data_IF_548009447201
#
_entry.id   IF_548009447201
#
_cell.length_a   1.000
_cell.length_b   1.000
_cell.length_c   1.000
_cell.angle_alpha   90.00
_cell.angle_beta   90.00
_cell.angle_gamma   90.00
#
_symmetry.space_group_name_H-M   'P 1'
#
loop_
_entity.id
_entity.type
_entity.pdbx_description
1 polymer ?
#
# COMPACT_ATOMS: atom_id res chain seq x y z
N UNK A 1 24.17 11.69 3.48
CA UNK A 1 23.74 10.33 4.45
C UNK A 1 21.92 10.50 4.11
N UNK A 2 22.19 9.54 2.73
CA UNK A 2 20.50 9.41 2.45
C UNK A 2 19.68 8.56 3.00
N UNK A 3 18.60 9.52 3.72
CA UNK A 3 18.09 9.18 4.69
C UNK A 3 16.69 9.26 3.61
N UNK A 4 15.96 9.00 2.39
CA UNK A 4 15.14 9.03 2.19
C UNK A 4 14.89 7.89 0.54
N UNK A 5 15.00 6.55 1.55
CA UNK A 5 14.37 5.61 0.36
C UNK A 5 13.62 4.45 0.81
N UNK A 6 12.95 4.98 1.97
CA UNK A 6 11.34 4.62 2.78
C UNK A 6 10.09 5.53 1.49
N UNK A 7 9.08 4.27 1.30
CA UNK A 7 8.33 4.27 0.10
C UNK A 7 8.11 6.27 0.12
N UNK A 8 8.47 6.98 -1.00
CA UNK A 8 8.26 8.22 -1.34
C UNK A 8 6.98 9.02 -1.16
N UNK A 9 5.85 8.42 -1.43
CA UNK A 9 4.23 8.91 -1.06
C UNK A 9 3.42 8.29 -0.89
N UNK A 10 3.05 8.02 0.60
CA UNK A 10 2.43 7.22 1.02
C UNK A 10 1.22 7.55 1.08
N UNK A 11 0.02 7.60 0.27
CA UNK A 11 -0.99 8.06 0.95
C UNK A 11 -2.42 7.07 1.12
N UNK A 12 -3.10 7.21 2.41
CA UNK A 12 -4.06 6.05 2.82
C UNK A 12 -6.12 6.73 2.75
N UNK A 13 -6.35 5.63 2.53
CA UNK A 13 -8.00 5.54 2.11
C UNK A 13 -8.36 4.47 3.25
N UNK A 14 -9.78 5.10 3.67
CA UNK A 14 -10.37 4.06 4.62
C UNK A 14 -11.63 3.56 3.73
N UNK A 15 -11.77 2.65 3.61
CA UNK A 15 -13.03 1.84 2.63
C UNK A 15 -13.62 1.53 3.76
N UNK A 16 -15.12 1.98 3.65
CA UNK A 16 -16.38 0.86 4.94
C UNK A 16 -17.18 0.25 4.27
N UNK A 17 -17.54 -0.45 4.78
CA UNK A 17 -18.79 -1.21 4.12
C UNK A 17 -18.43 -2.37 3.21
N UNK A 18 -17.44 -2.99 2.94
CA UNK A 18 -16.90 -3.77 2.36
C UNK A 18 -17.08 -5.31 2.79
N UNK A 19 -17.44 -6.46 1.65
CA UNK A 19 -17.30 -7.88 2.29
C UNK A 19 -16.37 -7.93 3.43
N UNK A 20 -15.16 -7.64 3.12
CA UNK A 20 -13.84 -8.32 4.55
C UNK A 20 -14.28 -7.29 5.48
N UNK A 21 -14.91 -6.60 5.76
CA UNK A 21 -15.29 -5.03 6.74
C UNK A 21 -14.61 -3.50 6.16
N UNK A 22 -13.88 -3.10 7.15
CA UNK A 22 -12.90 -1.64 7.11
C UNK A 22 -11.87 -2.02 6.56
N UNK A 23 -11.64 -1.48 5.28
CA UNK A 23 -10.24 -1.41 4.72
C UNK A 23 -9.35 -0.41 4.86
N UNK A 24 -7.87 -0.67 5.19
CA UNK A 24 -7.18 0.44 5.15
C UNK A 24 -6.44 -0.01 3.65
N UNK A 25 -6.60 1.05 2.83
CA UNK A 25 -5.94 1.32 1.14
C UNK A 25 -4.64 2.10 1.20
N UNK A 26 -3.65 1.49 1.35
CA UNK A 26 -2.06 2.35 1.77
C UNK A 26 -1.90 2.70 -0.04
N UNK A 27 -1.88 3.33 -0.70
CA UNK A 27 -0.84 4.03 -2.41
C UNK A 27 0.60 4.26 -1.85
N UNK A 28 1.37 3.54 -2.18
CA UNK A 28 2.47 4.02 -2.10
C UNK A 28 3.39 4.19 -3.72
N UNK A 29 4.89 4.59 -3.58
CA UNK A 29 5.89 4.18 -4.35
C UNK A 29 6.86 3.68 -3.72
N UNK A 30 7.62 2.36 -4.66
CA UNK A 30 8.82 1.79 -4.68
C UNK A 30 9.45 1.74 -5.85
N UNK A 31 10.80 1.85 -5.93
CA UNK A 31 11.17 0.68 -6.68
C UNK A 31 11.76 -0.53 -6.43
N UNK A 32 10.35 -1.33 -7.02
CA UNK A 32 10.18 -2.64 -7.01
C UNK A 32 11.30 -3.31 -8.19
N UNK A 33 11.86 -2.59 -8.25
CA UNK A 33 13.52 -3.32 -9.17
C UNK A 33 14.33 -3.43 -8.20
N UNK A 34 14.48 -2.70 -7.01
CA UNK A 34 15.67 -2.33 -6.39
C UNK A 34 14.86 -2.89 -4.82
N UNK A 35 15.89 -4.49 -4.98
CA UNK A 35 16.11 -5.33 -3.64
C UNK A 35 16.00 -4.39 -2.55
N UNK A 36 16.74 -3.12 -1.99
CA UNK A 36 16.91 -2.33 -1.24
C UNK A 36 15.69 -1.97 -0.64
N UNK A 37 15.08 -1.07 -1.94
CA UNK A 37 14.03 -0.83 -1.51
C UNK A 37 13.19 -1.20 -1.14
N UNK A 38 12.57 -2.54 -1.24
CA UNK A 38 11.75 -3.63 -1.15
C UNK A 38 11.77 -4.00 0.36
N UNK A 39 13.16 -4.14 0.56
CA UNK A 39 14.13 -4.85 2.27
C UNK A 39 13.79 -3.39 2.73
N UNK A 40 13.86 -2.33 2.82
CA UNK A 40 13.19 -1.25 3.59
C UNK A 40 11.92 -1.05 3.88
N UNK A 41 10.87 -1.23 2.82
CA UNK A 41 9.76 -1.40 2.87
C UNK A 41 9.35 -2.61 4.05
N UNK A 42 9.25 -3.47 3.76
CA UNK A 42 9.33 -4.97 4.93
C UNK A 42 9.73 -4.18 6.38
N UNK A 43 11.32 -3.58 6.33
CA UNK A 43 11.78 -3.19 7.60
C UNK A 43 10.52 -2.48 8.01
N UNK A 44 9.81 -1.13 7.56
CA UNK A 44 9.24 -0.21 8.29
C UNK A 44 8.05 -0.67 8.36
N UNK A 45 7.26 -1.81 7.54
CA UNK A 45 6.37 -2.44 8.01
C UNK A 45 6.54 -3.09 9.75
N UNK A 46 7.55 -4.39 9.70
CA UNK A 46 7.91 -4.30 11.08
C UNK A 46 7.62 -3.25 12.12
N UNK A 47 8.56 -2.09 11.88
CA UNK A 47 9.02 -1.24 12.91
C UNK A 47 7.29 -0.37 13.47
N UNK A 48 6.52 -0.44 11.98
CA UNK A 48 5.11 -0.24 12.18
C UNK A 48 3.94 -1.21 13.20
N UNK A 49 4.54 -2.41 13.70
CA UNK A 49 4.00 -3.60 13.75
C UNK A 49 2.84 -4.03 12.76
N UNK A 50 3.25 -3.53 11.57
CA UNK A 50 2.13 -3.87 10.62
C UNK A 50 2.19 -5.22 10.01
N UNK A 51 2.71 -6.22 9.97
CA UNK A 51 3.17 -7.88 9.68
C UNK A 51 2.04 -8.26 9.88
N UNK A 52 1.62 -8.12 11.82
CA UNK A 52 0.59 -8.81 11.62
C UNK A 52 -0.69 -8.57 11.21
N UNK A 53 -1.17 -7.45 10.38
CA UNK A 53 -2.36 -7.23 9.55
C UNK A 53 -2.84 -8.06 8.66
N UNK A 54 -3.94 -8.54 8.77
CA UNK A 54 -4.45 -9.36 7.55
C UNK A 54 -4.48 -8.84 6.10
N UNK A 55 -3.49 -9.00 5.76
CA UNK A 55 -3.40 -8.27 3.55
C UNK A 55 -4.47 -8.96 2.79
N UNK A 56 -4.71 -8.40 2.24
CA UNK A 56 -5.85 -9.37 1.39
C UNK A 56 -4.75 -8.91 -0.20
N UNK A 57 -4.33 -7.77 -0.60
CA UNK A 57 -2.82 -7.56 -1.38
C UNK A 57 -1.83 -6.80 -0.91
N UNK A 58 -0.83 -6.93 -1.71
CA UNK A 58 0.02 -5.96 -1.20
C UNK A 58 1.20 -6.34 -2.82
N UNK A 59 1.34 -5.31 -3.62
CA UNK A 59 2.36 -5.43 -5.12
C UNK A 59 1.68 -4.27 -5.65
N UNK A 60 2.28 -4.66 -6.51
CA UNK A 60 2.20 -3.28 -8.10
C UNK A 60 0.32 -3.15 -8.07
N UNK A 61 0.34 -1.91 -8.39
CA UNK A 61 -0.91 -1.64 -8.71
C UNK A 61 -1.66 -2.56 -9.58
N UNK A 62 -1.13 -2.37 -11.22
CA UNK A 62 -1.10 -3.33 -12.53
C UNK A 62 -1.45 -4.55 -12.30
N UNK A 63 -1.06 -5.18 -10.96
CA UNK A 63 -1.12 -6.30 -10.55
C UNK A 63 -2.09 -6.65 -9.54
N UNK A 64 -2.60 -5.59 -9.24
CA UNK A 64 -3.75 -5.80 -8.02
C UNK A 64 -5.56 -6.44 -8.24
N UNK A 65 -5.81 -7.38 -7.83
CA UNK A 65 -6.99 -8.50 -8.40
C UNK A 65 -8.04 -8.70 -7.02
N UNK A 66 -7.35 -7.38 -5.92
CA UNK A 66 -8.64 -7.10 -4.65
C UNK A 66 -9.18 -5.71 -5.10
N UNK A 67 -10.28 -5.62 -4.89
CA UNK A 67 -11.21 -4.34 -4.84
C UNK A 67 -11.14 -3.45 -5.86
N UNK A 68 -10.55 -4.03 -7.09
CA UNK A 68 -9.99 -3.03 -8.40
C UNK A 68 -11.03 -1.98 -8.17
N UNK A 69 -12.27 -2.00 -8.72
CA UNK A 69 -13.06 -0.44 -9.25
C UNK A 69 -13.03 0.16 -7.58
N UNK A 70 -12.69 -0.26 -6.54
CA UNK A 70 -12.68 1.34 -5.33
C UNK A 70 -11.51 1.43 -5.40
N UNK A 71 -10.19 0.68 -5.53
CA UNK A 71 -8.56 0.88 -5.93
C UNK A 71 -8.48 1.94 -7.03
N UNK A 72 -9.41 1.92 -8.41
CA UNK A 72 -9.20 2.64 -9.73
C UNK A 72 -9.79 4.05 -9.13
N UNK A 73 -10.60 3.85 -8.24
CA UNK A 73 -11.67 5.44 -7.97
C UNK A 73 -11.01 5.90 -6.73
N UNK A 74 -10.04 5.41 -6.15
CA UNK A 74 -9.44 6.45 -5.07
C UNK A 74 -7.93 6.55 -5.59
N UNK A 75 -7.47 5.77 -6.99
CA UNK A 75 -6.43 6.18 -7.71
C UNK A 75 -6.94 7.24 -8.25
N UNK A 76 -7.72 7.75 -8.82
CA UNK A 76 -8.14 9.46 -9.49
C UNK A 76 -8.53 10.30 -8.38
N UNK A 77 -8.10 10.20 -7.07
CA UNK A 77 -8.08 10.97 -6.23
C UNK A 77 -6.53 11.37 -5.78
N UNK A 78 -5.79 10.54 -6.23
CA UNK A 78 -4.14 10.74 -5.67
C UNK A 78 -3.86 11.20 -6.92
N UNK A 79 -3.40 12.77 -6.74
CA UNK A 79 -2.56 13.37 -7.55
C UNK A 79 -0.95 13.63 -7.12
N UNK A 80 -0.60 12.00 -6.77
CA UNK A 80 0.84 11.48 -6.71
C UNK A 80 1.14 10.37 -7.46
N UNK A 81 2.61 10.17 -8.05
CA UNK A 81 2.77 8.95 -8.86
C UNK A 81 3.23 7.81 -7.63
N UNK A 82 2.38 6.69 -7.85
CA UNK A 82 2.23 5.62 -7.26
C UNK A 82 2.38 4.69 -8.13
N UNK A 83 2.61 3.60 -7.40
CA UNK A 83 3.07 2.39 -8.15
C UNK A 83 2.72 0.79 -7.03
N UNK A 84 2.56 0.68 -5.85
CA UNK A 84 2.48 0.16 -4.99
C UNK A 84 1.06 0.25 -4.52
N UNK A 85 0.10 -1.04 -4.65
CA UNK A 85 -1.14 -0.70 -3.25
C UNK A 85 -0.59 -1.67 -2.14
N UNK A 86 -1.42 -1.44 -0.92
CA UNK A 86 -1.46 -2.60 0.14
C UNK A 86 -2.52 -2.19 0.90
N UNK A 87 -3.74 -3.47 0.44
CA UNK A 87 -5.17 -3.45 1.07
C UNK A 87 -5.15 -4.35 2.39
N UNK A 88 -5.19 -3.54 4.03
CA UNK A 88 -5.46 -4.38 4.98
C UNK A 88 -6.74 -4.45 5.52
N UNK A 89 -7.59 -5.53 6.26
CA UNK A 89 -8.22 -5.52 6.87
C UNK A 89 -8.04 -4.89 8.44
N UNK A 90 -9.18 -3.65 8.71
CA UNK A 90 -8.74 -3.00 9.99
C UNK A 90 -9.78 -3.84 10.84
N UNK A 91 -9.10 -3.96 12.23
CA UNK A 91 -10.17 -4.51 13.27
C UNK A 91 -10.49 -2.98 13.82
#
# INVERSE_FOLDING_TARGET
MEKELGAKNLVQFRLTGTPDGNLLVSFYQLDVFNEKAVNWHIAGLLVENKLGARVLYEGNLSNNTAYQTAVHNLLERVNVYVNCVRIEIVK
#
